data_IF_102329727800
#
_entry.id   IF_102329727800
#
_cell.length_a   1.000
_cell.length_b   1.000
_cell.length_c   1.000
_cell.angle_alpha   90.00
_cell.angle_beta   90.00
_cell.angle_gamma   90.00
#
_symmetry.space_group_name_H-M   'P 1'
#
loop_
_entity.id
_entity.type
_entity.pdbx_description
1 polymer ?
#
# COMPACT_ATOMS: atom_id res chain seq x y z
N UNK A 1 1.25 -26.06 -9.67
CA UNK A 1 1.59 -25.48 -10.51
C UNK A 1 2.67 -24.64 -10.65
N UNK A 2 4.01 -24.56 -11.74
CA UNK A 2 4.99 -23.59 -11.97
C UNK A 2 4.64 -21.94 -12.18
N UNK A 3 4.90 -21.24 -11.63
CA UNK A 3 5.08 -19.76 -11.90
C UNK A 3 5.24 -19.36 -13.26
N UNK A 4 4.66 -18.94 -14.46
CA UNK A 4 5.13 -18.14 -15.66
C UNK A 4 6.43 -17.70 -14.86
N UNK A 5 7.45 -17.67 -16.33
CA UNK A 5 9.02 -17.10 -16.24
C UNK A 5 8.95 -15.73 -15.70
N UNK A 6 7.87 -14.54 -16.72
CA UNK A 6 8.33 -13.32 -16.61
C UNK A 6 7.19 -13.05 -15.09
N UNK A 7 6.72 -13.98 -13.88
CA UNK A 7 6.28 -13.60 -13.10
C UNK A 7 7.10 -13.94 -11.89
N UNK A 8 7.94 -15.18 -11.92
CA UNK A 8 8.93 -15.28 -11.11
C UNK A 8 10.14 -14.13 -11.43
N UNK A 9 10.15 -13.63 -12.84
CA UNK A 9 11.43 -12.49 -12.75
C UNK A 9 11.01 -11.72 -11.40
N UNK A 10 9.51 -11.22 -11.65
CA UNK A 10 8.89 -9.30 -11.44
C UNK A 10 8.98 -10.15 -9.49
N UNK A 11 9.03 -11.13 -9.34
CA UNK A 11 8.29 -11.92 -7.93
C UNK A 11 10.43 -12.02 -7.67
N UNK A 12 11.16 -12.34 -7.91
CA UNK A 12 12.97 -12.89 -7.44
C UNK A 12 13.55 -11.30 -6.75
N UNK A 13 13.25 -10.38 -7.45
CA UNK A 13 13.49 -8.66 -6.98
C UNK A 13 13.55 -8.81 -5.14
N UNK A 14 12.30 -9.41 -5.15
CA UNK A 14 11.49 -9.16 -3.29
C UNK A 14 12.31 -10.48 -2.45
N UNK A 15 12.91 -11.33 -3.23
CA UNK A 15 13.56 -12.65 -2.41
C UNK A 15 14.72 -12.08 -1.30
N UNK A 16 15.69 -11.18 -1.74
CA UNK A 16 16.68 -11.31 -0.62
C UNK A 16 16.02 -10.68 0.40
N UNK A 17 14.93 -10.08 0.88
CA UNK A 17 14.07 -9.21 1.79
C UNK A 17 13.60 -10.37 2.67
N UNK A 18 13.59 -11.48 2.39
CA UNK A 18 12.94 -12.97 3.25
C UNK A 18 13.76 -13.98 3.33
N UNK A 19 14.04 -14.75 4.33
CA UNK A 19 14.51 -15.77 4.76
C UNK A 19 14.06 -17.08 3.48
N UNK A 20 14.68 -17.84 3.16
CA UNK A 20 14.24 -19.20 2.46
C UNK A 20 13.20 -19.48 2.53
N UNK A 21 12.70 -20.18 3.94
CA UNK A 21 11.69 -20.48 4.30
C UNK A 21 10.18 -19.41 3.97
N UNK A 22 10.48 -18.31 4.51
CA UNK A 22 9.49 -17.53 4.67
C UNK A 22 9.11 -17.16 2.92
N UNK A 23 9.94 -16.67 2.40
CA UNK A 23 10.07 -16.87 1.00
C UNK A 23 9.08 -17.87 0.17
N UNK A 24 9.20 -19.10 0.49
CA UNK A 24 8.87 -20.54 -0.50
C UNK A 24 7.18 -20.30 -0.09
N UNK A 25 6.66 -20.12 1.29
CA UNK A 25 5.39 -19.89 1.74
C UNK A 25 4.75 -18.70 1.33
N UNK A 26 5.37 -17.53 1.21
CA UNK A 26 5.02 -16.26 0.56
C UNK A 26 5.00 -16.54 -1.05
N UNK A 27 5.63 -17.22 -1.81
CA UNK A 27 5.44 -17.38 -3.06
C UNK A 27 4.41 -18.46 -3.87
N UNK A 28 4.37 -19.38 -2.41
CA UNK A 28 2.97 -20.31 -2.83
C UNK A 28 1.62 -19.21 -2.08
N UNK A 29 1.41 -18.60 -1.62
CA UNK A 29 0.68 -17.85 -0.91
C UNK A 29 0.23 -16.63 -2.35
N UNK A 30 1.37 -16.08 -2.69
CA UNK A 30 1.11 -15.34 -3.65
C UNK A 30 0.30 -15.62 -5.28
N UNK A 31 1.20 -16.78 -5.53
CA UNK A 31 0.27 -17.99 -6.33
C UNK A 31 -1.44 -18.63 -6.31
N UNK A 32 -1.35 -18.79 -4.96
CA UNK A 32 -2.63 -19.56 -4.94
C UNK A 32 -3.62 -18.49 -4.69
N UNK A 33 -2.92 -16.60 -4.14
CA UNK A 33 -3.78 -15.52 -4.50
C UNK A 33 -4.48 -15.25 -5.69
N UNK A 34 -3.45 -15.38 -6.68
CA UNK A 34 -3.49 -15.13 -7.73
C UNK A 34 -4.58 -15.71 -8.64
N UNK A 35 -5.00 -17.55 -8.29
CA UNK A 35 -5.39 -18.39 -9.14
C UNK A 35 -6.72 -18.29 -8.54
N UNK A 36 -7.10 -17.81 -6.99
CA UNK A 36 -8.52 -17.65 -6.19
C UNK A 36 -9.13 -17.12 -6.41
N UNK A 37 -10.62 -17.87 -7.41
CA UNK A 37 -11.90 -17.04 -7.16
C UNK A 37 -12.42 -17.00 -6.35
N UNK A 38 -13.18 -15.64 -5.91
CA UNK A 38 -13.67 -14.94 -4.64
C UNK A 38 -12.49 -14.57 -3.35
N UNK A 39 -13.01 -15.01 -2.54
CA UNK A 39 -12.54 -14.19 -1.21
C UNK A 39 -11.30 -14.71 -0.92
N UNK A 40 -9.68 -13.96 -1.23
CA UNK A 40 -8.51 -14.11 -1.14
C UNK A 40 -8.02 -14.52 0.23
N UNK A 41 -8.19 -15.51 1.15
CA UNK A 41 -8.01 -16.28 2.17
C UNK A 41 -6.85 -17.18 2.12
N UNK A 42 -5.70 -17.14 3.67
CA UNK A 42 -5.20 -18.09 3.05
C UNK A 42 -5.53 -19.24 2.50
N UNK A 43 -6.65 -19.78 3.21
CA UNK A 43 -7.34 -20.68 2.73
C UNK A 43 -7.50 -21.11 1.62
N UNK A 44 -8.02 -20.16 0.81
CA UNK A 44 -8.46 -20.04 -0.65
C UNK A 44 -7.00 -20.18 -1.61
N UNK A 45 -5.98 -19.47 -0.77
CA UNK A 45 -4.94 -19.41 -1.68
C UNK A 45 -4.43 -20.69 -1.34
N UNK A 46 -4.43 -21.44 -0.76
CA UNK A 46 -3.77 -23.09 -0.30
C UNK A 46 -4.53 -24.05 -1.60
N UNK A 47 -5.69 -23.70 -1.42
CA UNK A 47 -6.34 -24.22 -2.27
C UNK A 47 -6.35 -24.56 -3.86
N UNK A 48 -6.17 -23.04 -4.21
CA UNK A 48 -6.10 -23.08 -5.17
C UNK A 48 -4.51 -22.77 -5.85
N UNK A 49 -3.29 -23.14 -5.10
CA UNK A 49 -2.26 -23.31 -5.32
C UNK A 49 -2.08 -25.08 -5.28
N UNK A 50 -2.59 -25.57 -4.89
CA UNK A 50 -2.60 -27.24 -5.32
C UNK A 50 -1.93 -27.67 -3.69
N UNK A 51 -1.90 -26.78 -2.43
CA UNK A 51 -1.73 -27.20 -1.51
C UNK A 51 -2.82 -27.37 -0.15
N UNK A 52 -3.98 -27.90 -0.83
CA UNK A 52 -5.24 -28.07 -0.33
C UNK A 52 -4.82 -29.36 0.97
N UNK A 53 -3.95 -30.21 0.88
CA UNK A 53 -3.50 -31.10 1.37
C UNK A 53 -2.42 -30.81 2.74
N UNK A 54 -1.66 -29.64 2.95
CA UNK A 54 -1.01 -29.33 3.23
C UNK A 54 -0.50 -29.88 5.02
N UNK A 55 0.34 -30.34 5.20
CA UNK A 55 0.14 -30.93 7.05
C UNK A 55 -0.37 -29.51 7.48
N UNK A 56 0.37 -28.32 7.34
CA UNK A 56 0.34 -27.64 8.34
C UNK A 56 -0.11 -25.68 8.16
N UNK A 57 -1.03 -25.62 7.94
CA UNK A 57 -1.69 -24.88 7.14
C UNK A 57 -1.13 -23.06 8.24
N UNK A 58 -1.06 -23.62 9.46
CA UNK A 58 -0.59 -22.16 10.68
C UNK A 58 0.72 -21.69 10.25
N UNK A 59 1.51 -22.46 9.56
CA UNK A 59 2.76 -21.81 9.26
C UNK A 59 2.97 -20.54 7.61
N UNK A 60 1.68 -21.28 7.04
CA UNK A 60 1.47 -20.04 6.30
C UNK A 60 0.63 -18.60 6.60
N UNK A 61 -0.30 -19.16 7.94
CA UNK A 61 -0.40 -17.66 8.67
C UNK A 61 0.34 -16.69 9.26
N UNK A 62 1.57 -17.70 9.89
CA UNK A 62 2.75 -17.19 10.41
C UNK A 62 3.21 -16.40 9.60
N UNK A 63 3.70 -16.38 8.39
CA UNK A 63 4.12 -15.70 7.03
C UNK A 63 3.72 -14.12 7.65
N UNK A 64 2.40 -14.08 7.56
CA UNK A 64 1.73 -12.61 7.09
C UNK A 64 1.67 -11.87 9.22
N UNK A 65 1.76 -12.67 10.02
CA UNK A 65 1.20 -12.53 11.30
C UNK A 65 2.59 -12.32 12.01
N UNK A 66 3.73 -13.40 12.30
CA UNK A 66 5.28 -13.54 12.84
C UNK A 66 6.32 -13.64 12.35
N UNK A 67 6.17 -14.23 11.04
CA UNK A 67 7.47 -13.88 10.09
C UNK A 67 8.06 -12.62 10.26
N UNK A 68 9.47 -12.29 10.65
CA UNK A 68 10.48 -11.36 10.68
C UNK A 68 10.77 -10.45 9.11
N UNK A 69 9.84 -9.78 8.43
CA UNK A 69 9.95 -9.07 7.43
C UNK A 69 9.49 -7.95 7.42
N UNK A 70 10.52 -6.76 6.76
CA UNK A 70 10.08 -5.76 6.97
C UNK A 70 9.40 -4.79 5.77
N UNK A 71 8.20 -4.30 6.07
CA UNK A 71 7.24 -4.11 5.85
C UNK A 71 7.53 -3.11 3.98
N UNK A 72 8.39 -2.06 5.10
CA UNK A 72 8.87 -0.84 4.65
C UNK A 72 9.71 -1.18 3.24
N UNK A 73 10.81 -2.23 3.38
CA UNK A 73 11.67 -2.71 2.19
C UNK A 73 10.70 -3.56 1.08
N UNK A 74 9.56 -4.26 1.63
CA UNK A 74 9.06 -4.55 0.68
C UNK A 74 8.17 -3.26 -0.42
N UNK A 75 7.61 -2.52 0.06
CA UNK A 75 6.98 -1.26 -0.21
C UNK A 75 8.06 -0.59 -1.17
N UNK A 76 9.11 0.21 -0.56
CA UNK A 76 10.19 0.57 -1.54
C UNK A 76 10.92 -0.57 -2.63
N UNK A 77 10.83 -2.02 -2.38
CA UNK A 77 11.02 -2.70 -3.33
C UNK A 77 10.11 -2.75 -4.70
N UNK A 78 9.10 -2.68 -4.30
CA UNK A 78 7.65 -2.21 -5.02
C UNK A 78 7.72 -1.18 -5.67
N UNK A 79 7.92 0.06 -4.95
CA UNK A 79 8.01 1.57 -5.78
C UNK A 79 8.99 1.36 -6.64
N UNK A 80 9.82 1.33 -6.12
CA UNK A 80 11.20 1.34 -7.21
C UNK A 80 11.05 -0.08 -8.53
N UNK A 81 10.60 -1.09 -8.25
CA UNK A 81 9.84 -1.62 -9.50
C UNK A 81 9.18 -1.33 -10.51
N UNK A 82 7.86 -0.06 -10.10
CA UNK A 82 6.62 0.05 -10.54
C UNK A 82 7.45 1.15 -11.11
N UNK A 83 8.29 2.23 -10.41
CA UNK A 83 8.93 3.51 -11.67
C UNK A 83 9.76 2.83 -12.08
N UNK A 84 10.55 2.44 -12.11
CA UNK A 84 11.44 1.27 -13.16
C UNK A 84 10.99 0.90 -14.28
N UNK A 85 9.49 0.80 -14.19
CA UNK A 85 8.75 -0.18 -15.26
C UNK A 85 8.03 0.88 -16.15
N UNK A 86 7.54 2.01 -15.16
CA UNK A 86 6.60 2.67 -15.64
C UNK A 86 6.79 4.08 -16.12
N UNK A 87 7.60 4.64 -14.94
CA UNK A 87 8.26 6.03 -14.81
C UNK A 87 9.33 5.85 -16.38
N UNK A 88 8.83 7.40 -17.53
CA UNK A 88 10.15 7.21 -18.39
C UNK A 88 11.44 8.51 -17.43
N UNK A 89 12.64 7.83 -17.83
CA UNK A 89 13.81 8.23 -16.96
C UNK A 89 13.70 9.99 -17.30
N UNK A 90 13.88 10.63 -16.03
CA UNK A 90 13.83 12.01 -15.98
C UNK A 90 12.30 12.65 -16.03
N UNK A 91 11.43 11.98 -15.72
CA UNK A 91 9.55 12.17 -15.53
C UNK A 91 9.27 12.30 -14.57
N UNK A 92 8.43 13.24 -14.39
CA UNK A 92 8.23 13.00 -12.88
C UNK A 92 7.36 11.82 -12.41
N UNK A 93 7.27 11.67 -11.17
CA UNK A 93 6.58 10.19 -10.59
C UNK A 93 5.37 11.30 -9.77
N UNK A 94 4.70 10.60 -10.31
CA UNK A 94 3.00 11.12 -9.51
C UNK A 94 2.55 10.31 -8.59
N UNK A 95 2.17 10.65 -7.23
CA UNK A 95 1.94 10.71 -5.86
C UNK A 95 0.08 10.50 -5.99
N UNK A 96 -0.27 9.88 -5.13
CA UNK A 96 -1.65 9.88 -5.18
C UNK A 96 -1.73 8.81 -3.85
N UNK A 97 -2.78 9.65 -2.76
CA UNK A 97 -3.15 9.28 -1.52
C UNK A 97 -4.20 9.45 -1.40
N UNK A 98 -4.65 8.23 -0.69
CA UNK A 98 -6.34 7.87 -1.08
C UNK A 98 -6.60 7.34 0.93
N UNK A 99 -7.83 7.45 1.42
CA UNK A 99 -8.02 6.68 2.02
C UNK A 99 -9.35 5.41 2.26
N UNK A 100 -8.93 4.18 2.59
CA UNK A 100 -9.78 3.27 2.16
C UNK A 100 -10.69 3.20 3.83
N UNK A 101 -11.93 2.80 4.23
CA UNK A 101 -12.32 2.24 5.19
C UNK A 101 -12.90 0.50 4.74
N UNK A 102 -11.66 -0.38 5.50
CA UNK A 102 -12.18 -1.53 5.53
C UNK A 102 -13.46 -1.97 6.64
N UNK A 103 -14.84 -1.74 6.53
CA UNK A 103 -15.49 -2.31 7.03
C UNK A 103 -15.37 -3.81 8.16
N UNK A 104 -15.12 -3.83 9.43
CA UNK A 104 -14.86 -5.13 10.21
C UNK A 104 -16.04 -5.03 11.30
N UNK A 105 -16.43 -5.57 11.79
CA UNK A 105 -17.52 -6.09 12.95
C UNK A 105 -16.70 -6.86 14.31
N UNK A 106 -15.59 -7.38 14.00
CA UNK A 106 -15.07 -8.38 15.31
C UNK A 106 -14.85 -7.41 16.55
N UNK A 107 -15.19 -7.78 17.35
CA UNK A 107 -14.70 -7.34 19.25
C UNK A 107 -13.06 -7.74 19.05
N UNK A 108 -12.56 -8.50 19.02
CA UNK A 108 -11.12 -8.95 19.18
C UNK A 108 -10.22 -8.23 17.82
N UNK A 109 -10.48 -7.16 17.30
CA UNK A 109 -9.66 -7.09 16.27
C UNK A 109 -9.00 -5.60 17.22
N UNK A 110 -8.14 -5.40 18.02
CA UNK A 110 -7.53 -4.55 18.79
C UNK A 110 -7.21 -3.28 17.82
N UNK A 111 -7.41 -2.81 16.64
CA UNK A 111 -6.77 -1.63 16.24
C UNK A 111 -8.23 -1.36 15.55
N UNK A 112 -9.63 -1.90 15.56
CA UNK A 112 -10.66 -1.64 15.06
C UNK A 112 -11.31 0.07 15.84
N UNK A 113 -11.57 1.15 15.03
CA UNK A 113 -12.23 2.44 15.14
C UNK A 113 -13.83 2.30 14.42
N UNK A 114 -13.95 3.47 15.51
CA UNK A 114 -15.50 4.09 14.33
C UNK A 114 -14.87 5.59 13.54
N UNK A 115 -15.33 5.05 12.32
CA UNK A 115 -14.78 6.15 10.93
C UNK A 115 -15.79 6.46 10.43
N UNK A 116 -16.25 7.62 9.71
CA UNK A 116 -17.03 8.64 8.87
C UNK A 116 -16.70 7.23 7.81
N UNK A 117 -17.91 6.51 6.93
CA UNK A 117 -18.58 5.80 6.24
C UNK A 117 -18.59 6.74 4.92
N UNK A 118 -17.71 7.49 4.03
CA UNK A 118 -18.16 7.84 2.79
C UNK A 118 -19.44 7.28 2.03
N UNK A 119 -19.50 6.15 1.60
CA UNK A 119 -20.27 5.19 1.10
C UNK A 119 -21.70 5.01 1.40
N UNK A 120 -21.73 5.00 2.81
CA UNK A 120 -23.02 5.52 3.68
C UNK A 120 -23.50 6.58 3.76
N UNK A 121 -22.37 7.82 3.71
CA UNK A 121 -22.89 8.87 4.39
C UNK A 121 -23.59 9.86 3.06
N UNK A 122 -24.34 10.42 3.32
CA UNK A 122 -25.09 11.18 2.43
C UNK A 122 -24.13 13.29 2.89
N UNK A 123 -25.18 13.78 2.45
CA UNK A 123 -24.51 15.57 2.67
C UNK A 123 -25.44 15.77 3.78
N UNK A 124 -26.95 15.26 3.88
CA UNK A 124 -27.29 15.17 4.99
C UNK A 124 -27.23 14.45 6.20
N UNK A 125 -26.80 13.17 5.80
CA UNK A 125 -26.45 11.99 7.45
C UNK A 125 -25.37 12.10 6.99
N UNK A 126 -24.28 12.07 8.27
CA UNK A 126 -22.99 11.14 8.38
C UNK A 126 -22.91 9.90 9.09
N UNK A 127 -22.71 8.48 8.29
CA UNK A 127 -22.55 7.00 9.03
C UNK A 127 -21.48 7.12 9.60
N UNK A 128 -21.23 6.38 10.68
CA UNK A 128 -20.28 5.94 11.23
C UNK A 128 -20.06 4.17 10.92
N UNK A 129 -19.07 3.73 10.80
CA UNK A 129 -19.24 2.60 10.45
C UNK A 129 -17.78 2.16 11.28
N UNK A 130 -17.51 0.62 12.02
CA UNK A 130 -16.31 0.15 12.59
C UNK A 130 -15.66 -0.66 11.63
N UNK A 131 -14.52 -0.25 11.92
CA UNK A 131 -13.40 -1.12 11.33
C UNK A 131 -12.19 -0.23 11.44
N UNK A 132 -11.66 -0.73 9.57
CA UNK A 132 -9.92 -0.69 9.95
C UNK A 132 -9.45 0.31 9.27
N UNK A 133 -9.26 1.98 9.03
CA UNK A 133 -8.80 2.73 8.30
C UNK A 133 -7.29 2.86 7.23
N UNK A 134 -7.40 2.40 6.33
CA UNK A 134 -6.09 2.03 5.91
C UNK A 134 -5.70 3.60 4.48
N UNK A 135 -4.58 4.08 4.77
CA UNK A 135 -3.92 5.08 4.29
C UNK A 135 -3.16 4.44 3.19
N UNK A 136 -3.40 4.34 2.06
CA UNK A 136 -3.13 3.90 0.60
C UNK A 136 -2.28 5.15 -0.22
N UNK A 137 -1.11 4.86 -0.55
CA UNK A 137 -0.27 5.72 -1.72
C UNK A 137 -0.30 4.79 -2.44
N UNK A 138 0.02 5.29 -3.67
CA UNK A 138 0.05 4.48 -5.07
C UNK A 138 0.86 5.79 -6.07
N UNK A 139 1.44 5.13 -7.13
CA UNK A 139 2.13 5.84 -8.19
C UNK A 139 1.47 5.53 -9.01
N UNK A 140 0.63 6.83 -9.67
CA UNK A 140 -0.21 7.10 -10.87
C UNK A 140 0.96 7.15 -12.51
N UNK A 141 0.39 5.49 -12.97
CA UNK A 141 1.29 5.15 -13.98
C UNK A 141 0.05 5.48 -15.50
N UNK A 142 0.76 5.55 -16.47
CA UNK A 142 -0.55 5.68 -17.74
C UNK A 142 0.36 3.76 -18.14
N UNK A 143 -0.84 2.96 -18.16
CA UNK A 143 -0.12 1.56 -18.76
C UNK A 143 -0.05 1.20 -20.62
N UNK A 144 0.95 0.68 -20.99
CA UNK A 144 1.49 1.10 -22.29
C UNK A 144 -0.34 0.66 -23.25
N UNK A 145 -0.68 -0.73 -22.48
CA UNK A 145 -1.49 -1.26 -23.51
C UNK A 145 -3.03 -1.13 -23.23
N UNK A 146 -3.13 -0.16 -22.06
CA UNK A 146 -4.52 0.55 -21.95
C UNK A 146 -4.61 1.99 -22.23
N UNK A 147 -3.49 2.93 -22.66
CA UNK A 147 -3.40 4.01 -22.46
C UNK A 147 -3.79 5.20 -21.56
N UNK A 148 -4.48 4.18 -20.58
CA UNK A 148 -5.41 4.51 -19.58
C UNK A 148 -4.46 4.77 -18.16
N UNK A 149 -4.66 6.09 -17.16
CA UNK A 149 -4.17 6.35 -15.76
C UNK A 149 -4.75 4.95 -14.64
N UNK A 150 -3.81 4.71 -14.00
CA UNK A 150 -3.63 3.62 -13.10
C UNK A 150 -2.94 3.80 -11.81
N UNK A 151 -3.76 4.16 -10.93
CA UNK A 151 -3.09 4.22 -9.41
C UNK A 151 -2.30 2.56 -8.79
N UNK A 152 -1.12 2.45 -8.79
CA UNK A 152 -0.52 1.00 -8.43
C UNK A 152 0.00 1.56 -7.07
N UNK A 153 -0.56 1.17 -6.10
CA UNK A 153 -0.43 0.73 -4.83
C UNK A 153 0.61 0.28 -4.47
N UNK A 154 1.47 0.78 -3.27
CA UNK A 154 2.92 0.48 -3.01
C UNK A 154 3.03 0.54 -1.37
N UNK A 155 2.60 1.28 -0.82
CA UNK A 155 2.78 1.87 0.36
C UNK A 155 1.46 2.16 0.85
N UNK A 156 0.71 1.49 2.64
CA UNK A 156 -0.32 1.27 2.88
C UNK A 156 0.05 1.33 4.81
N UNK A 157 -0.28 2.53 5.22
CA UNK A 157 -0.76 2.23 6.78
C UNK A 157 -1.72 2.64 7.46
N UNK A 158 -1.90 1.38 8.39
CA UNK A 158 -3.36 1.81 9.23
C UNK A 158 -3.33 3.25 10.19
N UNK A 159 -4.23 3.85 9.90
CA UNK A 159 -5.00 5.46 10.75
C UNK A 159 -5.56 4.16 12.01
N UNK A 160 -4.90 5.24 13.25
CA UNK A 160 -6.43 4.96 14.02
C UNK A 160 -6.91 5.96 14.96
N UNK A 161 -8.05 5.78 15.40
CA UNK A 161 -8.83 7.04 16.18
C UNK A 161 -7.85 6.97 17.38
N UNK A 162 -8.02 8.32 17.89
CA UNK A 162 -7.33 8.79 19.20
C UNK A 162 -7.27 8.08 20.54
N UNK A 163 -8.54 7.74 20.32
CA UNK A 163 -9.45 6.45 21.24
C UNK A 163 -8.23 4.89 21.27
N UNK A 164 -8.20 4.67 20.43
CA UNK A 164 -7.44 3.36 19.94
C UNK A 164 -6.12 3.69 19.71
N UNK A 165 -5.71 4.71 19.49
CA UNK A 165 -4.10 5.18 19.39
C UNK A 165 -3.44 5.28 20.85
N UNK A 166 -4.81 5.43 21.98
CA UNK A 166 -4.67 5.61 23.59
C UNK A 166 -3.93 4.54 24.26
N UNK A 167 -5.28 3.94 23.93
CA UNK A 167 -5.45 2.49 23.87
C UNK A 167 -4.31 1.61 23.98
N UNK A 168 -3.56 1.66 22.75
CA UNK A 168 -2.50 1.13 22.35
C UNK A 168 -0.99 1.85 22.94
N UNK A 169 -1.09 3.01 23.61
CA UNK A 169 0.06 3.30 24.18
C UNK A 169 0.69 4.12 23.10
N UNK A 170 -0.22 4.78 21.71
CA UNK A 170 0.74 5.15 20.82
C UNK A 170 -0.09 6.76 20.74
N UNK A 171 1.03 7.55 20.42
CA UNK A 171 0.57 9.09 20.02
C UNK A 171 -0.71 8.91 18.62
N UNK A 172 -1.38 9.82 18.76
CA UNK A 172 -2.34 9.51 17.59
C UNK A 172 -1.48 10.29 16.23
N UNK A 173 -2.06 9.75 15.03
CA UNK A 173 -1.54 10.85 14.29
C UNK A 173 -3.02 11.03 13.28
N UNK A 174 -3.21 12.28 12.50
CA UNK A 174 -4.19 12.55 11.60
C UNK A 174 -3.76 12.01 10.33
N UNK A 175 -4.32 12.15 9.67
CA UNK A 175 -4.60 11.73 8.30
C UNK A 175 -3.38 12.48 7.55
N UNK A 176 -3.43 13.82 7.78
CA UNK A 176 -2.26 14.75 6.86
C UNK A 176 -0.94 14.42 7.54
N UNK A 177 -0.62 14.22 8.71
CA UNK A 177 0.55 13.74 9.30
C UNK A 177 0.85 12.48 9.01
N UNK A 178 -0.09 11.25 8.66
CA UNK A 178 0.19 10.06 8.22
C UNK A 178 1.15 10.89 6.83
N UNK A 179 0.04 11.16 5.88
CA UNK A 179 0.56 11.59 4.34
C UNK A 179 1.44 12.58 4.31
N UNK A 180 2.11 13.48 5.25
CA UNK A 180 3.26 14.16 5.46
C UNK A 180 4.49 12.86 5.52
N UNK A 181 4.36 11.98 6.75
CA UNK A 181 5.32 10.93 6.50
C UNK A 181 5.46 9.82 5.20
N UNK A 182 4.36 9.45 4.69
CA UNK A 182 4.48 9.03 3.41
C UNK A 182 5.37 9.47 2.50
N UNK A 183 4.95 10.73 1.91
CA UNK A 183 5.94 11.65 1.10
C UNK A 183 7.07 11.95 1.46
N UNK A 184 7.70 12.10 3.15
CA UNK A 184 9.16 12.34 3.39
C UNK A 184 9.37 10.68 3.05
N UNK A 185 8.81 9.85 3.44
CA UNK A 185 9.37 8.52 3.29
C UNK A 185 9.90 7.82 2.09
N UNK A 186 8.77 8.23 1.06
CA UNK A 186 9.17 8.25 -0.64
C UNK A 186 10.21 9.18 -1.40
N UNK A 187 9.89 10.05 -0.68
CA UNK A 187 11.62 11.50 -1.11
C UNK A 187 13.10 10.25 -0.59
N UNK A 188 13.16 10.06 0.40
CA UNK A 188 14.13 9.50 0.86
C UNK A 188 14.47 8.42 0.25
N UNK A 189 13.41 7.22 -0.04
CA UNK A 189 13.72 5.91 -1.03
C UNK A 189 13.99 6.51 -2.55
N UNK A 190 13.57 7.30 -3.33
CA UNK A 190 14.27 7.95 -4.37
C UNK A 190 15.24 8.41 -4.40
N UNK A 191 15.58 9.27 -3.25
CA UNK A 191 16.60 10.29 -3.27
C UNK A 191 18.44 9.46 -3.05
N UNK A 192 18.38 8.01 -3.04
CA UNK A 192 19.13 7.43 -2.75
C UNK A 192 20.02 7.10 -3.89
N UNK A 193 21.76 6.98 -3.17
CA UNK A 193 22.56 7.31 -4.36
C UNK A 193 22.47 6.90 -5.73
N UNK A 194 22.05 5.21 -5.94
CA UNK A 194 21.88 4.94 -6.72
C UNK A 194 20.95 5.00 -7.98
N UNK A 195 20.14 6.11 -7.16
CA UNK A 195 18.90 6.77 -8.01
C UNK A 195 19.45 7.94 -8.77
N UNK A 196 20.22 8.60 -7.94
CA UNK A 196 20.73 10.02 -8.41
C UNK A 196 21.47 10.33 -9.20
N UNK A 197 22.37 9.71 -10.11
CA UNK A 197 23.73 9.39 -10.62
C UNK A 197 23.09 10.00 -11.84
N UNK A 198 21.41 10.40 -12.40
CA UNK A 198 20.91 10.91 -13.63
C UNK A 198 19.80 12.24 -13.58
N UNK A 199 19.63 12.34 -12.18
CA UNK A 199 18.52 13.64 -11.77
C UNK A 199 17.25 13.08 -12.23
N UNK A 200 16.86 11.75 -11.97
CA UNK A 200 15.89 10.80 -12.38
C UNK A 200 14.42 10.98 -12.55
N UNK A 201 13.93 11.39 -11.38
CA UNK A 201 12.71 11.16 -10.91
C UNK A 201 12.43 13.03 -9.88
N UNK A 202 11.31 13.40 -10.60
CA UNK A 202 10.93 14.75 -9.94
C UNK A 202 9.26 14.27 -9.23
N UNK A 203 9.38 14.93 -8.35
CA UNK A 203 7.73 13.81 -7.15
C UNK A 203 6.66 15.12 -7.12
N UNK A 204 5.06 14.92 -7.59
CA UNK A 204 3.99 15.11 -7.36
C UNK A 204 3.54 14.75 -7.17
N UNK A 205 2.63 15.47 -6.33
CA UNK A 205 1.69 15.25 -5.54
C UNK A 205 0.03 15.29 -5.59
N UNK A 206 -0.36 14.96 -5.87
CA UNK A 206 -1.81 14.84 -6.85
C UNK A 206 -3.29 15.08 -5.90
N UNK A 207 -2.96 15.36 -4.86
CA UNK A 207 -3.69 15.18 -3.38
C UNK A 207 -4.71 13.86 -2.87
N UNK A 208 -5.44 14.20 -1.69
CA UNK A 208 -5.96 13.13 -1.48
C UNK A 208 -7.58 12.83 -1.94
N UNK A 209 -8.35 12.27 -2.27
CA UNK A 209 -9.42 12.48 -2.67
C UNK A 209 -10.59 12.86 -1.83
N UNK A 210 -9.89 12.40 -0.76
CA UNK A 210 -10.78 13.05 0.62
C UNK A 210 -10.74 14.18 1.15
N UNK A 211 -9.97 15.14 0.83
CA UNK A 211 -9.82 16.51 1.35
C UNK A 211 -10.56 16.86 0.55
N UNK A 212 -10.85 16.58 -1.20
CA UNK A 212 -11.79 17.68 -2.24
C UNK A 212 -13.25 17.38 -1.00
N UNK A 213 -13.66 16.53 -0.34
CA UNK A 213 -15.06 16.75 0.22
C UNK A 213 -14.95 17.14 1.41
N UNK A 214 -13.97 18.20 2.50
CA UNK A 214 -14.14 18.64 3.49
C UNK A 214 -13.49 20.21 3.66
N UNK A 215 -13.36 20.76 2.52
CA UNK A 215 -12.92 21.56 2.45
C UNK A 215 -12.84 22.59 1.56
N UNK A 216 -14.29 22.90 1.51
CA UNK A 216 -14.47 24.29 0.82
C UNK A 216 -14.22 24.92 2.04
N UNK A 217 -13.12 25.68 2.19
CA UNK A 217 -12.38 26.46 3.30
C UNK A 217 -11.24 26.31 3.31
N UNK A 218 -10.32 27.00 3.29
CA UNK A 218 -8.88 26.95 3.35
C UNK A 218 -7.95 25.95 3.00
N UNK A 219 -6.75 25.79 3.07
CA UNK A 219 -5.85 25.54 2.50
C UNK A 219 -5.20 25.01 0.94
N UNK A 220 -5.40 25.87 -0.13
CA UNK A 220 -4.33 25.73 -1.20
C UNK A 220 -2.89 26.12 -0.89
N UNK A 221 -2.53 24.74 -0.18
CA UNK A 221 -1.09 24.66 -0.38
C UNK A 221 -1.14 23.60 -1.45
N UNK A 222 -0.31 24.54 -2.55
CA UNK A 222 0.41 23.88 -3.58
C UNK A 222 1.93 23.83 -3.23
N UNK A 223 2.02 22.69 -3.17
CA UNK A 223 3.17 21.42 -2.89
C UNK A 223 4.10 21.34 -4.39
N UNK A 224 3.84 22.31 -4.92
CA UNK A 224 4.65 22.49 -6.04
C UNK A 224 6.37 22.54 -5.45
N UNK A 225 7.19 21.78 -4.53
CA UNK A 225 8.22 21.25 -4.32
C UNK A 225 9.08 22.33 -5.71
N UNK A 226 9.50 23.58 -5.88
CA UNK A 226 9.95 24.10 -7.17
C UNK A 226 11.54 23.56 -7.62
N UNK A 227 10.72 23.08 -9.07
CA UNK A 227 11.58 22.82 -9.76
C UNK A 227 12.92 24.62 -10.38
N UNK A 228 13.54 24.42 -9.04
CA UNK A 228 14.60 25.73 -9.54
C UNK A 228 15.36 24.89 -11.06
N UNK A 229 14.83 25.67 -12.04
CA UNK A 229 15.53 25.69 -13.30
C UNK A 229 16.76 26.36 -13.19
N UNK A 230 17.94 25.98 -14.06
CA UNK A 230 19.47 25.99 -14.08
C UNK A 230 19.34 27.93 -14.14
#
# INVERSE_FOLDING_TARGET
MPLPDPIIEVLTVFRPLFTAPTWRKLTTLLTGTLLAQGRRTVAAALRSSGNAQAANWSLFHQVLNRARWSRFSVSRQLLLLIVETFVPAGACVDLVIDETLERRWGSKISKRGHYRDSALSSRKQSVSSPGLRWIVMAVVVTLPWTKQRWALPFLCVLATTPEVSEQLGKRHKTVGMWAHQMVSLVRRWLASPLHQADGRYRLQYLGTRAACASSAGDLGHDWSVGCGAP
#
